data_IF_846097131740
#
_entry.id   IF_846097131740
#
_cell.length_a   1.000
_cell.length_b   1.000
_cell.length_c   1.000
_cell.angle_alpha   90.00
_cell.angle_beta   90.00
_cell.angle_gamma   90.00
#
_symmetry.space_group_name_H-M   'P 1'
#
loop_
_entity.id
_entity.type
_entity.pdbx_description
1 polymer ?
#
# COMPACT_ATOMS: atom_id res chain seq x y z
N UNK A 1 -6.00 -17.95 8.03
CA UNK A 1 -4.37 -18.62 8.97
C UNK A 1 -3.71 -17.55 8.68
N UNK A 2 -2.88 -17.76 10.05
CA UNK A 2 -1.85 -16.39 10.52
C UNK A 2 -0.78 -16.98 9.60
N UNK A 3 -0.09 -15.78 9.04
CA UNK A 3 0.82 -16.09 8.28
C UNK A 3 2.58 -15.25 8.87
N UNK A 4 3.52 -15.26 8.53
CA UNK A 4 4.59 -14.57 9.57
C UNK A 4 4.75 -13.33 9.08
N UNK A 5 5.00 -12.05 9.90
CA UNK A 5 4.56 -10.96 9.62
C UNK A 5 6.08 -10.55 9.11
N UNK A 6 6.21 -9.75 8.08
CA UNK A 6 6.88 -8.96 7.58
C UNK A 6 6.56 -7.74 7.06
N UNK A 7 8.23 -7.01 6.60
CA UNK A 7 7.56 -5.88 5.96
C UNK A 7 8.63 -5.77 4.57
N UNK A 8 8.42 -4.59 4.34
CA UNK A 8 9.28 -4.41 2.74
C UNK A 8 9.82 -2.73 3.29
N UNK A 9 9.38 -1.80 4.15
CA UNK A 9 9.62 -0.85 4.45
C UNK A 9 11.01 -0.37 5.68
N UNK A 10 11.01 -1.60 6.49
CA UNK A 10 11.66 -1.79 7.20
C UNK A 10 13.65 -1.82 6.64
N UNK A 11 13.99 -2.70 5.78
CA UNK A 11 14.83 -2.66 5.33
C UNK A 11 14.61 -2.80 3.47
N UNK A 12 15.97 -1.66 2.84
CA UNK A 12 15.43 -1.57 1.31
C UNK A 12 15.97 -2.89 0.49
N UNK A 13 14.79 -2.86 -0.36
CA UNK A 13 15.40 -4.11 -1.16
C UNK A 13 14.81 -5.54 -0.88
N UNK A 14 14.84 -5.74 0.74
CA UNK A 14 14.64 -7.25 1.70
C UNK A 14 13.06 -6.92 2.21
N UNK A 15 12.89 -8.09 2.28
CA UNK A 15 11.58 -8.90 2.43
C UNK A 15 11.90 -9.02 4.07
N UNK A 16 11.61 -8.34 5.25
CA UNK A 16 12.52 -8.60 6.05
C UNK A 16 11.09 -8.89 7.54
N UNK A 17 11.01 -9.93 8.17
CA UNK A 17 10.70 -10.53 9.30
C UNK A 17 10.36 -8.87 10.16
N UNK A 18 9.64 -8.77 10.91
CA UNK A 18 8.91 -7.91 11.78
C UNK A 18 8.51 -8.15 12.78
N UNK A 19 8.47 -6.96 14.28
CA UNK A 19 7.72 -7.10 15.56
C UNK A 19 7.01 -6.03 15.07
N UNK A 20 5.66 -6.46 15.57
CA UNK A 20 4.97 -5.40 15.78
C UNK A 20 4.58 -4.44 17.14
N UNK A 21 5.20 -3.30 17.04
CA UNK A 21 5.59 -2.40 18.12
C UNK A 21 3.93 -1.97 19.39
N UNK A 22 4.51 -1.90 20.00
CA UNK A 22 3.04 -1.50 20.77
C UNK A 22 2.55 -0.07 20.54
N UNK A 23 1.77 0.41 19.49
CA UNK A 23 1.50 1.53 19.31
C UNK A 23 0.49 2.22 19.82
N UNK A 24 -0.15 3.14 19.13
CA UNK A 24 -1.22 3.97 20.22
C UNK A 24 -2.40 3.48 20.68
N UNK A 25 -2.59 2.51 20.11
CA UNK A 25 -4.10 1.65 20.25
C UNK A 25 -3.57 0.78 21.77
N UNK A 26 -4.57 0.59 22.76
CA UNK A 26 -4.02 0.06 23.78
C UNK A 26 -4.01 -1.42 23.49
N UNK A 27 -3.05 -2.30 23.30
CA UNK A 27 -2.65 -3.65 23.20
C UNK A 27 -3.10 -4.34 24.02
N UNK A 28 -3.65 -5.93 23.93
CA UNK A 28 -4.81 -6.63 25.03
C UNK A 28 -3.31 -7.77 25.12
N UNK A 29 -1.94 -7.35 26.33
CA UNK A 29 -1.03 -7.98 26.86
C UNK A 29 -2.10 -9.21 27.35
N UNK A 30 -1.33 -10.06 27.05
CA UNK A 30 -1.96 -11.33 27.74
C UNK A 30 -0.77 -12.22 28.00
N UNK A 31 -0.44 -12.59 28.94
CA UNK A 31 1.04 -13.61 30.19
C UNK A 31 0.18 -15.08 29.15
N UNK A 32 1.75 -15.40 28.61
CA UNK A 32 1.83 -16.54 28.06
C UNK A 32 3.24 -17.09 28.08
N UNK A 33 2.74 -18.54 28.43
CA UNK A 33 4.20 -19.72 28.13
C UNK A 33 5.02 -20.10 26.88
N UNK A 34 4.03 -19.57 26.00
CA UNK A 34 3.97 -20.28 24.37
C UNK A 34 3.64 -19.52 23.16
N UNK A 35 4.66 -19.44 22.21
CA UNK A 35 3.79 -18.88 21.20
C UNK A 35 2.55 -19.36 20.66
N UNK A 36 2.64 -21.02 20.46
CA UNK A 36 1.36 -21.53 20.25
C UNK A 36 0.42 -21.25 21.32
N UNK A 37 0.47 -20.60 22.47
CA UNK A 37 -0.32 -20.06 23.49
C UNK A 37 -0.90 -19.01 23.19
N UNK A 38 0.04 -18.12 22.40
CA UNK A 38 -0.19 -16.56 22.22
C UNK A 38 -0.80 -16.54 21.02
N UNK A 39 -0.55 -17.59 20.25
CA UNK A 39 -1.61 -17.64 19.15
C UNK A 39 -3.05 -18.00 19.19
N UNK A 40 -3.13 -19.25 20.01
CA UNK A 40 -4.60 -19.79 20.58
C UNK A 40 -5.47 -18.65 21.19
N UNK A 41 -4.35 -17.89 22.31
CA UNK A 41 -5.35 -16.56 23.13
C UNK A 41 -5.79 -15.35 22.38
N UNK A 42 -5.16 -15.43 21.28
CA UNK A 42 -5.95 -14.02 20.14
C UNK A 42 -6.45 -14.32 19.07
N UNK A 43 -6.36 -15.90 19.35
CA UNK A 43 -7.64 -16.60 18.31
C UNK A 43 -8.40 -16.48 18.84
N UNK A 44 -8.99 -16.80 20.42
CA UNK A 44 -10.01 -16.73 20.91
C UNK A 44 -10.44 -15.24 21.03
N UNK A 45 -9.88 -14.16 21.45
CA UNK A 45 -9.52 -12.78 20.78
C UNK A 45 -9.79 -12.48 20.20
N UNK A 46 -10.46 -12.94 18.70
CA UNK A 46 -10.96 -12.68 17.48
C UNK A 46 -12.63 -12.94 17.28
N UNK A 47 -12.53 -14.21 18.10
CA UNK A 47 -13.79 -14.78 18.40
C UNK A 47 -14.93 -14.18 18.87
N UNK A 48 -14.44 -13.30 20.05
CA UNK A 48 -15.30 -12.63 21.37
C UNK A 48 -15.39 -11.62 20.93
N UNK A 49 -14.39 -10.75 20.21
CA UNK A 49 -14.36 -8.83 20.03
C UNK A 49 -14.24 -8.59 19.78
N UNK A 50 -14.24 -9.41 17.99
CA UNK A 50 -13.89 -8.63 16.67
C UNK A 50 -12.50 -8.31 15.80
N UNK A 51 -12.40 -8.78 14.87
CA UNK A 51 -11.42 -8.41 14.15
C UNK A 51 -10.01 -8.62 14.67
N UNK A 52 -9.62 -9.68 15.10
CA UNK A 52 -8.42 -9.59 14.83
C UNK A 52 -7.58 -9.31 13.49
N UNK A 53 -6.39 -8.78 13.63
CA UNK A 53 -5.31 -8.59 12.63
C UNK A 53 -3.86 -8.86 12.64
N UNK A 54 -3.51 -8.97 13.79
CA UNK A 54 -1.96 -9.38 14.15
C UNK A 54 -1.81 -10.03 15.58
N UNK A 55 -0.35 -10.56 15.96
CA UNK A 55 -0.40 -11.71 17.05
C UNK A 55 1.76 -10.93 16.99
N UNK A 56 1.61 -10.49 18.05
CA UNK A 56 3.12 -10.65 18.38
C UNK A 56 3.15 -11.42 19.83
N UNK A 57 4.56 -12.27 19.53
CA UNK A 57 4.99 -13.08 21.01
C UNK A 57 6.53 -12.46 21.39
N UNK A 58 6.20 -11.97 22.52
CA UNK A 58 8.06 -12.01 22.89
C UNK A 58 7.78 -12.98 24.05
N UNK A 59 9.82 -13.41 23.23
CA UNK A 59 9.97 -14.87 24.68
C UNK A 59 10.33 -14.55 25.93
N UNK A 60 11.27 -13.23 25.95
CA UNK A 60 11.73 -12.86 26.93
C UNK A 60 10.84 -12.97 28.33
N UNK A 61 9.81 -11.77 27.50
CA UNK A 61 8.59 -11.43 28.54
C UNK A 61 8.09 -12.04 28.91
N UNK A 62 7.72 -13.09 27.81
CA UNK A 62 6.61 -14.34 27.96
C UNK A 62 5.20 -13.85 27.43
N UNK A 63 5.34 -12.38 27.05
CA UNK A 63 4.24 -11.65 26.80
C UNK A 63 3.46 -11.77 25.22
N UNK A 64 2.37 -12.16 25.06
CA UNK A 64 1.71 -11.57 23.83
C UNK A 64 0.77 -10.43 23.77
N UNK A 65 0.60 -9.76 22.75
CA UNK A 65 0.36 -8.72 22.04
C UNK A 65 -0.94 -9.39 21.07
N UNK A 66 -2.37 -9.48 21.25
CA UNK A 66 -3.60 -9.36 20.05
C UNK A 66 -3.65 -8.04 19.80
N UNK A 67 -3.44 -8.01 18.26
CA UNK A 67 -3.53 -6.48 17.63
C UNK A 67 -5.17 -6.73 17.01
N UNK A 68 -5.96 -5.75 16.99
CA UNK A 68 -7.15 -5.57 16.54
C UNK A 68 -7.19 -4.45 15.26
N UNK A 69 -8.09 -5.17 13.84
CA UNK A 69 -7.83 -3.94 13.03
C UNK A 69 -7.83 -3.19 13.24
N UNK A 70 -7.20 -1.82 12.91
CA UNK A 70 -7.51 -0.60 13.08
C UNK A 70 -7.37 0.18 11.61
N UNK A 71 -7.64 1.27 11.23
CA UNK A 71 -7.50 1.97 10.15
C UNK A 71 -5.98 2.74 10.55
N UNK A 72 -5.16 2.68 11.59
CA UNK A 72 -3.88 3.15 11.93
C UNK A 72 -3.13 2.70 11.44
N UNK A 73 -2.04 3.11 11.31
CA UNK A 73 -0.51 2.63 10.64
C UNK A 73 0.06 2.03 11.46
N UNK A 74 0.60 0.69 11.37
CA UNK A 74 1.33 -0.24 12.08
C UNK A 74 2.74 0.26 11.79
N UNK A 75 3.40 1.10 13.37
CA UNK A 75 4.48 0.83 13.30
C UNK A 75 5.40 -0.72 13.56
N UNK A 76 6.14 -1.02 13.02
CA UNK A 76 6.81 -2.25 13.16
C UNK A 76 8.16 -1.82 13.14
N UNK A 77 9.13 -2.90 13.58
CA UNK A 77 10.34 -3.01 13.97
C UNK A 77 11.19 -4.01 13.42
N UNK A 78 12.35 -4.53 12.40
CA UNK A 78 12.83 -5.80 12.14
C UNK A 78 13.45 -6.41 13.42
N UNK A 79 12.89 -7.71 13.04
CA UNK A 79 13.35 -9.19 14.00
C UNK A 79 14.81 -8.82 13.77
N UNK A 80 15.83 -9.04 14.99
CA UNK A 80 17.02 -8.89 15.00
C UNK A 80 17.73 -7.65 15.56
N UNK A 81 17.29 -6.56 15.28
CA UNK A 81 17.08 -5.28 16.12
C UNK A 81 17.60 -5.63 17.51
N UNK A 82 18.20 -5.10 18.33
CA UNK A 82 18.76 -4.53 19.71
C UNK A 82 17.05 -5.05 20.64
N UNK A 83 15.91 -4.37 20.40
CA UNK A 83 14.95 -4.16 21.08
C UNK A 83 13.75 -5.66 20.76
N UNK A 84 14.22 -6.19 19.52
CA UNK A 84 13.20 -7.55 18.87
C UNK A 84 14.14 -8.82 18.49
N UNK A 85 15.20 -8.57 19.21
CA UNK A 85 15.75 -9.98 19.11
C UNK A 85 14.98 -11.14 19.03
N UNK A 86 13.98 -11.57 20.05
CA UNK A 86 13.58 -13.03 20.21
C UNK A 86 11.57 -12.49 20.26
N UNK A 87 11.82 -11.50 19.47
CA UNK A 87 10.13 -11.58 18.90
C UNK A 87 9.44 -12.58 17.67
N UNK A 88 8.20 -12.69 17.83
CA UNK A 88 7.66 -13.12 16.90
C UNK A 88 6.29 -12.71 16.14
N UNK A 89 5.74 -12.10 15.34
CA UNK A 89 4.42 -11.32 14.68
C UNK A 89 4.14 -12.30 13.93
N UNK A 90 2.65 -12.32 13.40
CA UNK A 90 2.17 -12.89 12.83
C UNK A 90 1.11 -12.54 12.28
N UNK A 91 0.68 -12.19 10.80
CA UNK A 91 -0.96 -11.56 10.74
C UNK A 91 -1.62 -12.55 9.88
N UNK A 92 -3.01 -12.20 9.81
CA UNK A 92 -4.21 -12.52 9.00
C UNK A 92 -4.64 -11.85 7.78
N UNK A 93 -4.29 -11.59 7.02
CA UNK A 93 -4.61 -10.80 5.57
C UNK A 93 -5.55 -12.08 4.69
N UNK A 94 -6.22 -11.31 3.57
CA UNK A 94 -6.41 -11.79 2.34
C UNK A 94 -5.73 -11.54 1.47
N UNK A 95 -5.06 -10.56 1.24
CA UNK A 95 -4.25 -10.91 0.25
C UNK A 95 -3.93 -11.84 -1.02
N UNK A 96 -4.05 -11.78 -2.41
CA UNK A 96 -4.11 -13.00 -3.20
C UNK A 96 -2.07 -13.07 -3.26
N UNK A 97 -1.92 -14.28 -3.88
CA UNK A 97 -0.49 -14.69 -3.46
C UNK A 97 0.27 -13.90 -4.29
N UNK A 98 -0.32 -13.09 -5.78
CA UNK A 98 0.51 -12.70 -5.97
C UNK A 98 0.72 -11.07 -6.06
N UNK A 99 -0.03 -10.76 -4.51
CA UNK A 99 0.32 -9.29 -3.93
C UNK A 99 0.98 -9.52 -2.64
N UNK A 100 1.71 -8.04 -2.53
CA UNK A 100 2.73 -7.89 -1.45
C UNK A 100 1.64 -7.44 -0.72
N UNK A 101 1.25 -8.31 0.49
CA UNK A 101 0.83 -7.75 1.94
C UNK A 101 1.71 -6.55 2.41
N UNK A 102 1.14 -5.39 2.89
CA UNK A 102 2.13 -4.17 3.26
C UNK A 102 0.97 -3.60 5.03
N UNK A 103 2.09 -4.65 5.65
CA UNK A 103 1.79 -4.43 6.62
C UNK A 103 1.39 -3.14 7.73
N UNK A 104 2.44 -1.72 7.53
CA UNK A 104 1.79 -0.58 8.18
C UNK A 104 0.66 -0.33 7.91
N UNK A 105 0.03 -0.57 6.62
CA UNK A 105 -1.23 0.01 6.49
C UNK A 105 -2.17 -0.61 5.78
N UNK A 106 -2.16 -2.23 6.32
CA UNK A 106 -2.66 -3.18 5.90
C UNK A 106 -3.39 -3.72 4.30
N UNK A 107 -2.89 -3.02 3.08
CA UNK A 107 -3.05 -3.17 1.96
C UNK A 107 -2.22 -3.88 1.04
N UNK A 108 -2.99 -4.54 0.03
CA UNK A 108 -2.74 -5.07 -0.80
C UNK A 108 -1.78 -5.07 -2.22
N UNK A 109 -0.73 -4.86 -2.72
CA UNK A 109 -0.26 -3.88 -3.84
C UNK A 109 0.61 -5.04 -4.38
N UNK A 110 0.68 -4.53 -5.68
CA UNK A 110 1.12 -5.54 -6.72
C UNK A 110 1.78 -4.34 -8.21
N UNK A 111 2.95 -4.55 -8.17
CA UNK A 111 3.43 -3.43 -9.31
C UNK A 111 3.53 -3.98 -10.56
N UNK A 112 2.98 -3.68 -11.51
CA UNK A 112 2.73 -4.23 -13.27
C UNK A 112 3.86 -3.32 -13.80
N UNK A 113 5.03 -4.27 -13.98
CA UNK A 113 6.20 -3.71 -14.78
C UNK A 113 6.21 -3.16 -16.18
N UNK A 114 5.05 -4.01 -16.86
CA UNK A 114 4.27 -3.65 -18.54
C UNK A 114 3.76 -2.43 -18.40
N UNK A 115 5.04 -1.49 -19.23
CA UNK A 115 4.37 -0.10 -19.80
C UNK A 115 3.05 -0.22 -20.59
N UNK A 116 2.12 0.64 -20.03
CA UNK A 116 0.51 0.63 -21.07
C UNK A 116 0.35 1.82 -20.41
N UNK A 117 -0.70 2.04 -21.77
CA UNK A 117 -1.70 3.24 -21.29
C UNK A 117 -2.26 3.32 -20.26
N UNK A 118 -2.96 4.02 -19.58
CA UNK A 118 -3.66 4.16 -18.52
C UNK A 118 -4.55 3.51 -18.15
N UNK A 119 -5.37 3.26 -19.17
CA UNK A 119 -6.70 2.49 -19.65
C UNK A 119 -6.58 1.03 -19.44
N UNK A 120 -5.40 0.39 -20.67
CA UNK A 120 -4.64 -0.85 -20.47
C UNK A 120 -4.39 -1.16 -19.24
N UNK A 121 -3.36 -0.51 -18.22
CA UNK A 121 -3.41 -0.94 -17.15
C UNK A 121 -4.31 -0.90 -16.34
N UNK A 122 -5.16 -0.22 -16.25
CA UNK A 122 -6.69 -0.23 -15.29
C UNK A 122 -7.45 -1.79 -15.49
N UNK A 123 -7.23 -1.87 -17.07
CA UNK A 123 -7.78 -3.19 -17.12
C UNK A 123 -7.24 -4.33 -16.88
N UNK A 124 -5.92 -3.66 -16.98
CA UNK A 124 -4.93 -5.20 -16.46
C UNK A 124 -4.82 -5.39 -15.36
N UNK A 125 -5.09 -4.66 -14.14
CA UNK A 125 -5.33 -4.57 -12.57
C UNK A 125 -6.39 -5.71 -12.45
N UNK A 126 -7.52 -5.30 -12.84
CA UNK A 126 -8.99 -5.52 -12.91
C UNK A 126 -9.28 -7.00 -13.35
N UNK A 127 -8.22 -7.42 -14.56
CA UNK A 127 -8.22 -8.68 -14.40
C UNK A 127 -7.66 -9.81 -13.38
N UNK A 128 -7.25 -9.50 -12.23
CA UNK A 128 -6.80 -9.67 -11.30
C UNK A 128 -7.04 -10.04 -10.17
N UNK A 129 -7.68 -10.74 -9.51
CA UNK A 129 -7.81 -11.19 -7.89
C UNK A 129 -8.70 -10.35 -7.40
N UNK A 130 -9.68 -9.36 -8.28
CA UNK A 130 -10.39 -8.30 -7.38
C UNK A 130 -9.44 -7.10 -7.09
N UNK A 131 -8.54 -6.61 -8.19
CA UNK A 131 -8.10 -5.61 -8.05
C UNK A 131 -7.74 -4.37 -8.73
N UNK A 132 -7.56 -3.37 -8.64
CA UNK A 132 -7.75 -1.90 -9.21
C UNK A 132 -6.16 -1.24 -9.07
N UNK A 133 -6.41 -0.30 -9.96
CA UNK A 133 -5.24 0.68 -9.53
C UNK A 133 -5.27 1.23 -8.12
N UNK A 134 -4.05 1.43 -8.14
CA UNK A 134 -4.22 1.98 -6.66
C UNK A 134 -4.47 3.38 -6.56
N UNK A 135 -5.48 3.44 -5.31
CA UNK A 135 -5.95 4.85 -5.08
C UNK A 135 -5.76 4.96 -3.50
N UNK A 136 -5.58 6.67 -3.61
CA UNK A 136 -5.28 6.51 -1.81
C UNK A 136 -6.41 7.52 -1.03
N UNK A 137 -7.16 7.10 0.17
CA UNK A 137 -7.85 7.23 1.10
C UNK A 137 -7.37 8.77 1.86
N UNK A 138 -5.83 8.65 1.96
CA UNK A 138 -5.06 9.81 2.53
C UNK A 138 -3.94 10.07 2.50
N UNK A 139 -3.03 11.43 3.26
CA UNK A 139 -1.59 11.10 2.68
C UNK A 139 -0.91 9.76 2.98
N UNK A 140 -1.43 9.43 4.37
CA UNK A 140 -0.53 8.16 4.85
C UNK A 140 -0.62 6.92 4.22
N UNK A 141 -1.49 7.17 3.89
CA UNK A 141 -1.35 5.55 2.24
C UNK A 141 -0.71 6.09 1.65
N UNK A 142 -0.85 7.14 0.51
CA UNK A 142 0.22 8.08 -0.30
C UNK A 142 1.87 7.49 -0.16
N UNK A 143 1.95 8.06 1.33
CA UNK A 143 3.64 7.24 1.90
C UNK A 143 3.53 6.44 1.88
N UNK A 144 2.78 5.27 2.47
CA UNK A 144 3.12 3.77 2.84
C UNK A 144 3.39 3.32 1.24
N UNK A 145 2.53 3.91 0.50
CA UNK A 145 2.43 3.22 -1.34
C UNK A 145 3.81 3.14 -1.74
N UNK A 146 3.82 4.81 -1.85
CA UNK A 146 5.61 5.48 -2.35
C UNK A 146 6.59 4.29 -1.51
N UNK A 147 6.89 4.22 -0.12
CA UNK A 147 7.85 3.59 0.04
C UNK A 147 7.73 2.10 -0.17
N UNK A 148 6.68 1.37 -0.54
CA UNK A 148 6.73 0.18 -1.05
C UNK A 148 7.44 0.19 -2.19
N UNK A 149 6.87 0.75 -3.15
CA UNK A 149 7.80 0.93 -4.36
C UNK A 149 8.87 1.04 -4.22
N UNK A 150 9.62 2.21 -3.47
CA UNK A 150 11.05 2.58 -3.39
C UNK A 150 11.39 1.41 -3.14
N UNK A 151 11.13 1.00 -2.26
CA UNK A 151 11.86 -0.52 -1.67
C UNK A 151 11.80 -2.01 -2.50
N UNK A 152 10.59 -2.03 -3.02
CA UNK A 152 10.07 -3.46 -4.01
C UNK A 152 10.68 -2.99 -5.30
N UNK A 153 10.76 -2.21 -5.88
CA UNK A 153 11.54 -2.05 -7.44
C UNK A 153 13.08 -2.11 -7.36
N UNK A 154 13.49 -2.72 -9.02
CA UNK A 154 14.35 -3.10 -9.33
C UNK A 154 14.80 -1.71 -9.60
N UNK A 155 16.22 -0.83 -9.62
CA UNK A 155 17.30 -0.03 -9.54
C UNK A 155 16.76 0.88 -11.19
N UNK A 156 15.66 1.98 -10.76
CA UNK A 156 15.76 2.71 -12.01
C UNK A 156 15.22 2.77 -13.38
N UNK A 157 15.47 1.59 -14.19
CA UNK A 157 15.37 1.16 -15.50
C UNK A 157 14.10 0.92 -15.86
N UNK A 158 13.50 0.13 -15.65
CA UNK A 158 11.94 -0.70 -15.20
C UNK A 158 11.25 0.09 -15.71
N UNK A 159 10.55 1.07 -14.92
CA UNK A 159 9.69 2.30 -15.03
C UNK A 159 9.72 3.98 -15.62
N UNK A 160 10.97 4.07 -16.70
CA UNK A 160 11.30 5.23 -16.87
C UNK A 160 10.27 6.48 -17.03
N UNK A 161 10.09 7.53 -16.26
CA UNK A 161 9.50 8.48 -16.82
C UNK A 161 9.37 9.13 -18.09
N UNK A 162 8.50 9.74 -18.53
CA UNK A 162 8.52 10.18 -20.10
C UNK A 162 9.58 11.54 -20.49
N UNK A 163 9.21 12.03 -19.91
CA UNK A 163 10.20 13.64 -19.67
C UNK A 163 11.44 13.29 -19.02
N UNK A 164 11.57 12.49 -17.84
CA UNK A 164 12.51 12.15 -17.02
C UNK A 164 12.99 10.25 -16.75
N UNK A 165 13.77 10.40 -18.15
CA UNK A 165 14.22 9.08 -18.26
C UNK A 165 14.53 8.10 -16.98
N UNK A 166 15.53 8.70 -15.78
CA UNK A 166 16.33 8.20 -15.62
C UNK A 166 15.68 8.34 -13.60
N UNK A 167 13.75 8.97 -14.00
CA UNK A 167 13.27 8.69 -13.09
C UNK A 167 12.04 7.09 -12.98
N UNK A 168 11.82 7.06 -12.09
CA UNK A 168 10.82 5.47 -11.69
C UNK A 168 9.42 6.78 -11.86
N UNK A 169 8.51 6.16 -12.66
CA UNK A 169 7.31 6.55 -12.81
C UNK A 169 6.38 5.55 -13.16
N UNK A 170 5.15 5.97 -12.51
CA UNK A 170 4.07 4.52 -12.81
C UNK A 170 2.38 5.59 -12.44
N UNK A 171 1.58 4.86 -13.44
CA UNK A 171 0.38 5.24 -12.86
C UNK A 171 -0.34 4.65 -11.72
N UNK A 172 -1.16 5.53 -11.26
CA UNK A 172 -2.44 4.90 -10.43
C UNK A 172 -3.46 5.70 -10.67
N UNK A 173 -4.71 5.24 -9.71
CA UNK A 173 -5.69 5.28 -10.47
C UNK A 173 -6.86 6.46 -10.75
N UNK A 174 -5.94 7.69 -10.25
CA UNK A 174 -6.42 9.01 -10.57
C UNK A 174 -6.90 9.30 -12.21
N UNK A 175 -7.98 10.23 -12.16
CA UNK A 175 -8.60 10.30 -13.58
C UNK A 175 -9.45 11.28 -13.82
N UNK A 176 -8.81 12.38 -14.90
CA UNK A 176 -9.44 13.13 -15.23
C UNK A 176 -10.12 13.50 -16.46
N UNK A 177 -11.35 13.88 -16.69
CA UNK A 177 -12.12 14.08 -18.41
C UNK A 177 -12.78 15.31 -18.57
N UNK A 178 -13.55 14.87 -19.69
CA UNK A 178 -14.31 16.16 -19.74
C UNK A 178 -15.37 16.12 -19.72
N UNK A 179 -16.63 16.87 -18.85
CA UNK A 179 -17.60 16.74 -19.39
C UNK A 179 -18.55 17.85 -19.99
N UNK A 180 -19.24 17.84 -21.22
CA UNK A 180 -19.90 18.39 -22.53
C UNK A 180 -18.86 20.23 -22.55
N UNK A 181 -17.83 19.63 -23.03
CA UNK A 181 -16.45 20.19 -22.95
C UNK A 181 -16.03 20.73 -21.54
N UNK A 182 -16.54 20.91 -20.73
CA UNK A 182 -15.66 21.08 -19.27
C UNK A 182 -15.15 20.16 -18.41
N UNK A 183 -13.44 20.25 -18.12
CA UNK A 183 -12.84 19.81 -17.32
C UNK A 183 -13.58 19.56 -15.83
N UNK A 184 -13.48 18.23 -15.68
CA UNK A 184 -13.99 17.73 -14.20
C UNK A 184 -12.32 18.13 -13.42
N UNK A 185 -12.73 18.04 -12.26
CA UNK A 185 -11.91 17.79 -11.22
C UNK A 185 -11.29 15.79 -11.36
N UNK A 186 -10.17 15.92 -10.47
CA UNK A 186 -9.57 14.55 -10.86
C UNK A 186 -10.19 13.43 -9.71
N UNK A 187 -10.58 12.44 -10.11
CA UNK A 187 -11.12 11.34 -9.09
C UNK A 187 -10.09 10.10 -8.80
N UNK A 188 -11.04 9.38 -8.10
CA UNK A 188 -10.06 8.12 -8.15
C UNK A 188 -11.13 6.95 -9.40
N UNK A 189 -10.08 6.32 -9.67
CA UNK A 189 -11.17 5.61 -10.96
C UNK A 189 -11.02 4.29 -10.49
N UNK A 190 -11.29 3.17 -9.81
CA UNK A 190 -10.32 1.57 -9.60
C UNK A 190 -11.28 0.89 -10.76
N UNK A 191 -12.50 1.40 -10.56
CA UNK A 191 -13.48 0.36 -11.83
C UNK A 191 -14.07 1.18 -13.32
N UNK A 192 -14.20 0.79 -14.01
CA UNK A 192 -15.05 1.04 -15.43
C UNK A 192 -16.56 2.04 -14.67
N UNK A 193 -16.81 2.62 -14.63
CA UNK A 193 -17.71 3.42 -14.27
C UNK A 193 -18.07 4.26 -12.84
N UNK A 194 -17.20 3.69 -12.10
CA UNK A 194 -17.17 4.07 -10.90
C UNK A 194 -15.91 5.14 -10.51
N UNK A 195 -16.33 6.18 -9.65
CA UNK A 195 -16.02 7.50 -9.83
C UNK A 195 -16.02 8.03 -7.86
N UNK A 196 -14.72 8.34 -7.32
CA UNK A 196 -14.84 9.01 -5.85
C UNK A 196 -14.09 9.57 -5.93
N UNK A 197 -14.46 11.28 -5.29
CA UNK A 197 -13.48 12.61 -5.75
C UNK A 197 -12.34 12.00 -4.99
N UNK A 198 -10.95 12.34 -5.90
CA UNK A 198 -9.81 12.35 -4.85
C UNK A 198 -9.25 13.25 -4.30
N UNK A 199 -9.48 12.90 -2.90
CA UNK A 199 -9.78 13.82 -1.65
C UNK A 199 -8.13 15.37 -1.39
N UNK A 200 -8.31 16.60 -1.23
CA UNK A 200 -6.92 17.12 -1.17
C UNK A 200 -5.65 16.71 -0.28
N UNK A 201 -4.86 16.44 -1.00
CA UNK A 201 -2.92 15.69 -0.72
C UNK A 201 -2.43 16.62 -0.75
N UNK A 202 -1.32 16.26 0.29
CA UNK A 202 -0.15 17.48 0.09
C UNK A 202 0.77 16.25 -1.05
N UNK A 203 0.31 15.07 -1.25
CA UNK A 203 1.21 14.48 -2.54
C UNK A 203 1.38 14.87 -3.29
N UNK A 204 0.80 15.77 -4.51
CA UNK A 204 1.19 16.89 -5.63
C UNK A 204 2.35 17.40 -5.10
N UNK A 205 3.31 17.36 -6.82
CA UNK A 205 4.39 17.92 -6.53
C UNK A 205 4.47 19.23 -6.75
N UNK A 206 5.35 20.23 -6.51
CA UNK A 206 4.92 21.47 -6.27
C UNK A 206 4.63 22.15 -7.98
N UNK A 207 3.44 22.80 -8.23
CA UNK A 207 2.57 23.35 -9.50
C UNK A 207 1.75 22.32 -10.08
N UNK A 208 1.51 21.11 -9.32
CA UNK A 208 1.03 20.01 -9.88
C UNK A 208 -0.52 20.24 -8.77
N UNK A 209 -2.14 19.66 -10.24
CA UNK A 209 -1.77 19.81 -11.19
C UNK A 209 -1.42 20.85 -12.53
N UNK A 210 -0.91 20.30 -13.65
CA UNK A 210 -0.55 21.73 -14.43
C UNK A 210 -0.84 21.10 -16.03
N UNK A 211 -1.65 20.14 -15.96
CA UNK A 211 -1.47 19.29 -17.66
C UNK A 211 -2.76 20.63 -18.51
N UNK A 212 -2.44 20.73 -19.50
CA UNK A 212 -3.47 21.78 -20.08
C UNK A 212 -4.45 21.38 -20.49
N UNK A 213 -5.32 22.58 -20.34
CA UNK A 213 -7.00 22.23 -20.88
C UNK A 213 -6.98 22.41 -22.26
N UNK A 214 -6.92 20.79 -22.90
CA UNK A 214 -6.68 20.77 -24.26
C UNK A 214 -7.93 19.90 -24.82
N UNK A 215 -8.83 19.26 -23.68
CA UNK A 215 -9.91 18.45 -23.95
C UNK A 215 -9.28 17.35 -23.95
N UNK A 216 -8.15 16.80 -23.74
CA UNK A 216 -7.30 15.13 -23.61
C UNK A 216 -7.68 14.84 -21.96
N UNK A 217 -7.52 13.76 -21.83
CA UNK A 217 -7.93 12.99 -20.66
C UNK A 217 -6.74 12.96 -19.97
N UNK A 218 -6.51 13.26 -18.61
CA UNK A 218 -5.36 13.56 -17.80
C UNK A 218 -5.51 12.35 -16.95
N UNK A 219 -4.17 11.56 -16.51
CA UNK A 219 -4.39 10.87 -15.41
C UNK A 219 -3.19 10.77 -14.53
N UNK A 220 -3.28 10.31 -12.86
CA UNK A 220 -2.24 10.65 -12.10
C UNK A 220 -1.12 9.63 -12.29
N UNK A 221 0.45 10.05 -12.43
CA UNK A 221 1.04 9.37 -12.04
C UNK A 221 2.00 9.76 -10.77
N UNK A 222 2.79 8.59 -10.05
CA UNK A 222 3.65 8.95 -9.08
C UNK A 222 4.94 8.94 -9.52
N UNK A 223 6.09 10.02 -9.22
CA UNK A 223 7.15 9.61 -9.37
C UNK A 223 8.49 9.58 -8.20
N UNK A 224 9.24 8.75 -8.53
CA UNK A 224 10.07 8.11 -7.06
C UNK A 224 10.97 8.53 -6.81
N UNK A 225 11.74 9.60 -8.11
CA UNK A 225 12.91 10.04 -8.11
C UNK A 225 13.57 11.04 -8.62
N UNK A 226 14.15 12.35 -8.32
CA UNK A 226 14.26 13.67 -8.85
C UNK A 226 12.86 14.70 -9.06
N UNK A 227 11.45 13.99 -9.06
CA UNK A 227 10.75 14.39 -9.29
C UNK A 227 9.83 14.19 -8.00
N UNK A 228 9.67 13.84 -7.31
CA UNK A 228 8.97 12.98 -6.19
C UNK A 228 7.63 13.76 -5.70
N UNK A 229 6.70 13.26 -6.18
CA UNK A 229 5.30 13.76 -6.02
C UNK A 229 4.27 12.48 -6.50
N UNK A 230 3.09 13.05 -6.69
CA UNK A 230 2.20 12.78 -7.49
C UNK A 230 2.50 14.76 -8.40
N UNK A 231 1.76 13.57 -9.77
CA UNK A 231 1.51 14.62 -11.24
C UNK A 231 0.91 14.19 -12.05
N UNK A 232 0.34 14.68 -12.82
CA UNK A 232 -0.38 14.71 -14.05
C UNK A 232 -0.17 14.90 -15.51
N UNK A 233 -1.10 13.68 -16.30
CA UNK A 233 -0.21 13.22 -17.36
C UNK A 233 -1.60 12.59 -18.38
N UNK A 234 -1.14 13.17 -19.62
CA UNK A 234 -2.03 12.45 -20.38
C UNK A 234 -2.46 11.14 -20.56
N UNK A 235 -3.55 10.50 -20.31
CA UNK A 235 -3.42 9.12 -20.29
C UNK A 235 -3.02 7.79 -21.45
N UNK A 236 -2.66 8.49 -22.58
CA UNK A 236 -2.52 7.68 -23.98
C UNK A 236 -0.97 7.63 -23.56
N UNK A 237 -0.49 7.98 -22.88
CA UNK A 237 0.87 7.57 -22.54
C UNK A 237 1.14 6.01 -21.81
N UNK A 238 2.18 5.51 -21.87
CA UNK A 238 2.60 4.31 -21.74
C UNK A 238 3.65 4.10 -20.45
N UNK A 239 3.21 3.42 -19.20
CA UNK A 239 3.70 3.87 -18.01
C UNK A 239 3.51 2.38 -17.43
N UNK A 240 4.28 1.93 -15.96
CA UNK A 240 3.90 0.94 -15.23
C UNK A 240 2.94 1.06 -14.57
N UNK A 241 2.07 0.34 -13.83
CA UNK A 241 0.88 0.93 -13.01
C UNK A 241 1.46 -0.02 -11.48
N UNK A 242 0.83 0.65 -10.42
CA UNK A 242 0.16 -0.11 -9.13
C UNK A 242 -0.61 -0.31 -9.29
N UNK A 243 -1.27 -1.39 -8.75
CA UNK A 243 -2.62 -2.26 -8.39
C UNK A 243 -2.34 -2.63 -6.68
N UNK A 244 -3.68 -2.55 -6.28
CA UNK A 244 -4.01 -2.98 -5.34
C UNK A 244 -5.45 -3.72 -5.20
N UNK A 245 -5.54 -4.53 -3.89
CA UNK A 245 -6.52 -5.42 -4.19
C UNK A 245 -7.85 -4.67 -2.97
N UNK A 246 -9.28 -4.71 -3.18
CA UNK A 246 -10.19 -5.10 -2.50
C UNK A 246 -10.52 -5.78 -1.36
N UNK A 247 -9.66 -5.24 -0.13
CA UNK A 247 -9.29 -6.44 0.59
C UNK A 247 -11.49 -6.52 1.45
N UNK A 248 -11.63 -7.72 1.40
CA UNK A 248 -13.19 -7.86 2.50
C UNK A 248 -13.35 -7.51 3.60
N UNK A 249 -13.81 -6.39 3.70
CA UNK A 249 -13.33 -6.22 5.15
C UNK A 249 -14.36 -6.85 6.57
#
# INVERSE_FOLDING_TARGET
MFTRAYSYLVAKHEKTFVCLNRGVSIPLSIPVESLTGCLVKCLVVAITDGELRGVSYMQSSRSCTCLQKSNLTYQVTAVGSMTAADCRSYVIHECPANFDYVIEYHKCYKMQFKRKTWQDGRTSCNAISSSHPAIFEDDVEYNIAFNYVNHTTPAGKLCPGIYFPNSFTFFIGGYRTYFNGTRTPFYWSPYPGVYHPMQATKAWHKGEPGTPDNGKDCCVQMFLTVYTGLDDEHCFYTLCMLCEVDLQN
#
